data_IF_265798341564
#
_entry.id   IF_265798341564
#
_cell.length_a   1.000
_cell.length_b   1.000
_cell.length_c   1.000
_cell.angle_alpha   90.00
_cell.angle_beta   90.00
_cell.angle_gamma   90.00
#
_symmetry.space_group_name_H-M   'P 1'
#
loop_
_entity.id
_entity.type
_entity.pdbx_description
1 polymer ?
#
# COMPACT_ATOMS: atom_id res chain seq x y z
N UNK A 1 -31.01 -123.73 2.81
CA UNK A 1 -31.51 -122.89 3.83
C UNK A 1 -30.59 -121.56 3.61
N UNK A 2 -31.23 -120.79 2.51
CA UNK A 2 -31.64 -119.12 2.07
C UNK A 2 -30.65 -118.09 2.89
N UNK A 3 -30.62 -117.13 2.54
CA UNK A 3 -31.07 -116.14 1.50
C UNK A 3 -30.37 -114.77 1.28
N UNK A 4 -29.75 -114.17 0.23
CA UNK A 4 -29.63 -112.60 0.05
C UNK A 4 -30.04 -111.76 0.72
N UNK A 5 -29.25 -110.71 0.97
CA UNK A 5 -30.26 -109.90 0.60
C UNK A 5 -28.97 -108.44 0.16
N UNK A 6 -28.86 -107.71 -0.72
CA UNK A 6 -28.53 -106.58 -1.61
C UNK A 6 -29.26 -105.36 -0.91
N UNK A 7 -28.20 -104.10 -0.22
CA UNK A 7 -28.61 -102.68 0.34
C UNK A 7 -27.89 -101.83 -0.85
N UNK A 8 -28.85 -101.49 -1.38
CA UNK A 8 -29.09 -99.96 -2.34
C UNK A 8 -28.71 -98.82 -1.13
N UNK A 9 -27.39 -98.24 -1.71
CA UNK A 9 -26.64 -96.68 -1.38
C UNK A 9 -28.18 -95.78 -1.65
N UNK A 10 -28.92 -94.71 -0.91
CA UNK A 10 -29.22 -93.84 -1.27
C UNK A 10 -28.34 -92.80 -0.93
N UNK A 11 -27.89 -91.39 -1.48
CA UNK A 11 -27.16 -90.84 -1.15
C UNK A 11 -28.40 -89.45 -1.44
N UNK A 12 -28.16 -88.81 0.00
CA UNK A 12 -29.62 -87.96 0.03
C UNK A 12 -28.73 -86.47 0.00
N UNK A 13 -29.53 -85.57 -0.99
CA UNK A 13 -29.22 -84.41 -1.62
C UNK A 13 -29.10 -83.23 -0.90
N UNK A 14 -29.61 -83.13 0.49
CA UNK A 14 -29.91 -81.88 1.27
C UNK A 14 -28.73 -81.01 2.40
N UNK A 15 -27.65 -82.18 1.76
CA UNK A 15 -26.28 -81.86 2.47
C UNK A 15 -25.07 -80.42 1.94
N UNK A 16 -25.10 -80.77 0.63
CA UNK A 16 -24.12 -79.95 -0.11
C UNK A 16 -24.82 -78.58 -0.27
N UNK A 17 -26.04 -77.64 -0.69
CA UNK A 17 -26.34 -76.57 -0.56
C UNK A 17 -26.36 -75.63 0.58
N UNK A 18 -26.28 -75.79 2.04
CA UNK A 18 -25.85 -75.66 3.31
C UNK A 18 -24.57 -74.79 3.21
N UNK A 19 -23.55 -75.53 2.72
CA UNK A 19 -22.09 -75.16 2.67
C UNK A 19 -21.99 -74.40 1.59
N UNK A 20 -22.70 -74.13 0.64
CA UNK A 20 -22.20 -72.60 -0.54
C UNK A 20 -23.03 -71.07 0.12
N UNK A 21 -24.43 -71.96 0.63
CA UNK A 21 -25.13 -70.70 1.47
C UNK A 21 -24.36 -69.77 2.34
N UNK A 22 -23.19 -70.48 3.18
CA UNK A 22 -22.59 -69.89 4.19
C UNK A 22 -21.23 -68.97 3.52
N UNK A 23 -20.47 -69.80 2.87
CA UNK A 23 -19.14 -69.19 1.64
C UNK A 23 -19.75 -67.92 0.68
N UNK A 24 -20.76 -67.67 0.31
CA UNK A 24 -21.47 -66.60 -0.28
C UNK A 24 -21.35 -65.58 0.78
N UNK A 25 -22.54 -65.94 2.10
CA UNK A 25 -22.69 -64.65 2.98
C UNK A 25 -21.15 -64.16 3.26
N UNK A 26 -20.28 -64.86 3.61
CA UNK A 26 -18.96 -64.83 4.03
C UNK A 26 -18.00 -63.77 3.01
N UNK A 27 -18.39 -64.43 1.90
CA UNK A 27 -17.59 -63.54 0.79
C UNK A 27 -17.97 -62.11 0.77
N UNK A 28 -19.59 -61.98 0.56
CA UNK A 28 -20.62 -60.82 0.81
C UNK A 28 -19.94 -59.97 1.93
N UNK A 29 -19.76 -60.77 2.86
CA UNK A 29 -19.11 -59.83 4.33
C UNK A 29 -17.64 -59.38 3.89
N UNK A 30 -17.13 -60.19 3.46
CA UNK A 30 -15.71 -59.46 3.25
C UNK A 30 -15.70 -58.36 2.37
N UNK A 31 -16.33 -58.67 1.16
CA UNK A 31 -16.30 -57.42 0.27
C UNK A 31 -16.69 -55.80 0.59
N UNK A 32 -17.89 -56.13 1.84
CA UNK A 32 -18.47 -55.04 2.02
C UNK A 32 -17.49 -54.50 3.61
N UNK A 33 -16.89 -55.47 4.28
CA UNK A 33 -15.92 -54.69 5.00
C UNK A 33 -14.29 -54.23 4.03
N UNK A 34 -14.42 -54.45 2.98
CA UNK A 34 -13.34 -54.29 2.26
C UNK A 34 -13.68 -52.72 1.56
N UNK A 35 -14.71 -52.60 1.18
CA UNK A 35 -15.43 -51.29 0.60
C UNK A 35 -15.76 -50.46 1.85
N UNK A 36 -16.08 -50.60 2.67
CA UNK A 36 -16.20 -49.85 3.91
C UNK A 36 -14.44 -49.49 4.71
N UNK A 37 -13.59 -50.39 4.52
CA UNK A 37 -11.85 -49.38 4.62
C UNK A 37 -11.69 -48.56 3.50
N UNK A 38 -12.37 -49.39 2.29
CA UNK A 38 -11.67 -48.19 1.17
C UNK A 38 -12.61 -46.78 1.37
N UNK A 39 -13.58 -46.70 1.95
CA UNK A 39 -14.11 -45.87 1.87
C UNK A 39 -13.85 -44.86 2.99
N UNK A 40 -13.40 -45.50 4.45
CA UNK A 40 -12.94 -44.84 5.82
C UNK A 40 -11.53 -44.83 4.98
N UNK A 41 -10.60 -45.23 4.15
CA UNK A 41 -9.19 -44.04 3.98
C UNK A 41 -9.18 -43.06 3.39
N UNK A 42 -10.58 -43.20 2.43
CA UNK A 42 -10.82 -42.59 1.19
C UNK A 42 -11.45 -40.66 2.17
N UNK A 43 -12.47 -41.11 3.08
CA UNK A 43 -12.90 -40.25 4.45
C UNK A 43 -11.86 -39.35 5.22
N UNK A 44 -10.70 -40.28 5.63
CA UNK A 44 -9.71 -39.87 6.19
C UNK A 44 -8.39 -38.73 5.40
N UNK A 45 -8.68 -39.91 3.96
CA UNK A 45 -7.53 -38.85 3.37
C UNK A 45 -7.95 -37.45 2.95
N UNK A 46 -9.26 -37.63 2.80
CA UNK A 46 -10.11 -36.09 1.95
C UNK A 46 -10.42 -34.94 3.63
N UNK A 47 -10.49 -35.59 4.73
CA UNK A 47 -10.52 -34.58 6.32
C UNK A 47 -8.98 -34.17 6.15
N UNK A 48 -8.06 -34.96 5.85
CA UNK A 48 -6.19 -34.35 6.00
C UNK A 48 -6.20 -33.89 5.00
N UNK A 49 -6.81 -33.62 3.81
CA UNK A 49 -6.83 -33.15 2.91
C UNK A 49 -7.35 -31.59 2.68
N UNK A 50 -8.45 -31.74 3.37
CA UNK A 50 -8.94 -30.20 3.69
C UNK A 50 -9.01 -29.55 4.76
N UNK A 51 -8.36 -30.43 5.96
CA UNK A 51 -8.05 -29.84 6.65
C UNK A 51 -6.46 -29.00 6.68
N UNK A 52 -5.94 -29.31 5.82
CA UNK A 52 -4.07 -28.85 5.74
C UNK A 52 -4.94 -27.52 4.84
N UNK A 53 -4.92 -28.11 3.45
CA UNK A 53 -5.81 -27.16 2.76
C UNK A 53 -5.87 -25.65 3.22
N UNK A 54 -7.25 -25.83 4.42
CA UNK A 54 -7.86 -24.78 4.83
C UNK A 54 -6.82 -24.30 6.06
N UNK A 55 -6.18 -25.25 6.55
CA UNK A 55 -5.07 -24.28 7.46
C UNK A 55 -4.19 -23.42 6.79
N UNK A 56 -3.71 -24.08 5.85
CA UNK A 56 -2.84 -23.59 4.66
C UNK A 56 -3.50 -21.94 4.26
N UNK A 57 -4.63 -22.01 4.09
CA UNK A 57 -5.13 -20.83 3.55
C UNK A 57 -5.11 -19.62 4.92
N UNK A 58 -5.98 -20.15 5.79
CA UNK A 58 -5.86 -19.27 6.93
C UNK A 58 -4.33 -18.61 7.75
N UNK A 59 -3.33 -19.71 7.06
CA UNK A 59 -2.01 -19.05 7.72
C UNK A 59 -1.55 -18.00 6.54
N UNK A 60 -1.72 -18.53 5.63
CA UNK A 60 -1.70 -17.33 4.58
C UNK A 60 -2.18 -15.92 4.20
N UNK A 61 -3.34 -15.97 4.84
CA UNK A 61 -4.25 -15.08 5.36
C UNK A 61 -3.79 -14.18 6.66
N UNK A 62 -3.27 -14.63 7.69
CA UNK A 62 -3.24 -14.02 8.92
C UNK A 62 -1.49 -13.58 8.74
N UNK A 63 -0.88 -14.05 8.18
CA UNK A 63 0.61 -13.67 8.00
C UNK A 63 0.57 -13.05 6.71
N UNK A 64 0.18 -12.55 5.72
CA UNK A 64 -0.16 -11.44 4.51
C UNK A 64 -1.36 -10.74 5.08
N UNK A 65 -1.96 -10.71 5.71
CA UNK A 65 -2.84 -9.78 6.84
C UNK A 65 -2.21 -8.85 7.68
N UNK A 66 -1.13 -9.48 8.20
CA UNK A 66 -0.32 -9.10 9.46
C UNK A 66 0.58 -7.95 8.97
N UNK A 67 1.63 -9.05 7.72
CA UNK A 67 2.28 -8.40 6.87
C UNK A 67 1.58 -6.55 6.47
N UNK A 68 0.84 -6.80 5.41
CA UNK A 68 0.14 -5.89 5.08
C UNK A 68 -0.26 -4.50 6.09
N UNK A 69 -0.37 -4.98 7.73
CA UNK A 69 -0.83 -4.37 8.70
C UNK A 69 0.40 -3.81 9.07
N UNK A 70 1.31 -4.32 9.32
CA UNK A 70 2.58 -3.77 9.86
C UNK A 70 3.15 -2.92 8.72
N UNK A 71 3.29 -3.67 7.59
CA UNK A 71 3.95 -2.47 6.50
C UNK A 71 3.36 -1.08 6.39
N UNK A 72 1.69 -0.90 6.71
CA UNK A 72 0.86 0.53 6.63
C UNK A 72 1.13 0.78 7.98
N UNK A 73 1.61 0.12 9.32
CA UNK A 73 1.90 0.88 10.35
C UNK A 73 3.43 1.99 10.67
N UNK A 74 4.28 0.77 9.58
CA UNK A 74 5.52 1.56 9.17
C UNK A 74 5.55 2.66 8.70
N UNK A 75 4.75 2.76 7.58
CA UNK A 75 4.77 4.13 6.89
C UNK A 75 4.00 4.97 7.71
N UNK A 76 2.69 5.04 8.30
CA UNK A 76 2.31 5.63 9.09
C UNK A 76 3.02 6.17 10.22
N UNK A 77 4.38 5.54 11.07
CA UNK A 77 4.94 5.62 11.56
C UNK A 77 6.32 6.88 10.47
N UNK A 78 6.46 6.28 9.71
CA UNK A 78 7.31 7.17 9.42
C UNK A 78 7.03 8.48 8.77
N UNK A 79 5.59 8.17 8.16
CA UNK A 79 4.75 9.74 7.94
C UNK A 79 4.88 10.85 9.08
N UNK A 80 4.60 10.32 10.29
CA UNK A 80 4.61 10.88 11.82
C UNK A 80 5.51 11.77 12.01
N UNK A 81 6.98 11.00 11.69
CA UNK A 81 8.05 11.56 11.80
C UNK A 81 8.77 12.84 11.18
N UNK A 82 8.67 14.09 11.92
CA UNK A 82 9.56 14.61 10.71
C UNK A 82 10.25 14.81 9.47
N UNK A 83 10.85 15.54 8.42
CA UNK A 83 11.77 15.05 7.62
C UNK A 83 12.95 15.93 8.56
N UNK A 84 14.79 14.69 8.51
CA UNK A 84 15.30 15.89 9.40
C UNK A 84 15.84 16.97 8.89
N UNK A 85 16.40 17.80 9.83
CA UNK A 85 16.45 19.16 9.80
C UNK A 85 15.96 20.13 9.47
N UNK A 86 14.17 19.56 8.75
CA UNK A 86 13.34 20.55 8.56
C UNK A 86 13.03 21.99 9.88
N UNK A 87 12.53 22.65 9.36
CA UNK A 87 12.13 23.63 10.43
C UNK A 87 10.46 23.85 10.47
N UNK A 88 9.85 24.01 11.36
CA UNK A 88 8.01 24.25 11.39
C UNK A 88 7.88 25.67 12.10
N UNK A 89 6.75 25.79 11.06
CA UNK A 89 5.93 26.84 11.90
C UNK A 89 4.35 26.33 12.46
N UNK A 90 3.97 26.87 13.42
CA UNK A 90 2.01 26.49 13.92
C UNK A 90 1.73 28.18 13.71
N UNK A 91 0.32 27.59 14.21
CA UNK A 91 -0.67 28.57 13.80
C UNK A 91 -0.37 29.66 12.95
N UNK A 92 -0.01 29.61 11.71
CA UNK A 92 -0.04 30.38 10.51
C UNK A 92 -1.83 31.25 10.23
N UNK A 93 -1.90 31.84 10.05
CA UNK A 93 -3.44 32.00 9.35
C UNK A 93 -3.86 31.78 7.89
N UNK A 94 -4.94 31.76 7.77
CA UNK A 94 -5.18 31.21 6.53
C UNK A 94 -6.28 32.51 5.33
N UNK A 95 -5.57 33.71 5.67
CA UNK A 95 -6.56 34.66 5.43
C UNK A 95 -5.97 35.42 4.20
N UNK A 96 -7.36 35.11 2.71
CA UNK A 96 -6.93 36.02 1.91
C UNK A 96 -6.83 37.04 1.21
N UNK A 97 -6.22 37.53 1.37
CA UNK A 97 -5.82 38.86 1.27
C UNK A 97 -4.79 39.48 -0.18
N UNK A 98 -5.73 40.73 -0.54
CA UNK A 98 -5.03 41.45 -1.95
C UNK A 98 -4.08 42.41 -1.99
N UNK A 99 -3.48 42.11 -0.66
CA UNK A 99 -2.40 42.93 -0.24
C UNK A 99 -0.82 42.29 -0.13
N UNK A 100 0.03 42.97 -0.25
CA UNK A 100 1.77 42.38 -0.01
C UNK A 100 1.63 42.09 1.53
N UNK A 101 2.32 40.76 1.69
CA UNK A 101 2.28 39.93 3.36
C UNK A 101 3.69 40.10 3.38
N UNK A 102 4.05 40.33 4.67
CA UNK A 102 5.50 39.88 5.90
C UNK A 102 5.41 38.70 6.38
N UNK A 103 6.45 38.20 5.83
CA UNK A 103 6.15 36.55 6.09
C UNK A 103 7.62 36.68 7.59
N UNK A 104 7.46 36.04 8.25
CA UNK A 104 8.41 35.86 9.47
C UNK A 104 9.92 34.41 8.84
N UNK A 105 9.83 34.18 7.51
CA UNK A 105 10.65 33.13 7.01
C UNK A 105 10.61 33.53 5.65
N UNK A 106 11.39 32.78 5.25
CA UNK A 106 11.82 33.16 3.74
C UNK A 106 12.82 31.94 2.78
N UNK A 107 12.09 30.96 2.13
CA UNK A 107 10.68 31.47 1.33
C UNK A 107 9.60 31.13 2.59
N UNK A 108 8.39 31.88 1.91
CA UNK A 108 7.10 31.61 3.41
C UNK A 108 6.78 30.57 3.07
N UNK A 109 6.33 29.87 4.25
CA UNK A 109 5.72 28.53 4.19
C UNK A 109 3.93 28.33 4.33
N UNK A 110 3.00 29.41 5.22
CA UNK A 110 2.10 30.05 4.92
C UNK A 110 1.65 31.24 6.00
N UNK A 111 0.33 31.34 6.19
CA UNK A 111 0.31 32.84 6.83
C UNK A 111 -0.85 33.43 5.92
N UNK A 112 -1.28 34.70 5.61
CA UNK A 112 -2.21 35.39 4.94
C UNK A 112 -1.79 35.38 3.34
N UNK A 113 -2.56 35.12 2.68
CA UNK A 113 -1.71 34.90 1.22
C UNK A 113 -3.11 34.97 -0.12
N UNK A 114 -2.72 35.50 -0.88
CA UNK A 114 -3.46 35.84 -2.30
C UNK A 114 -4.41 34.90 -2.44
N UNK A 115 -5.78 35.49 -2.63
CA UNK A 115 -7.08 34.64 -3.34
C UNK A 115 -6.75 33.88 -4.10
N UNK A 116 -5.95 33.98 -4.67
CA UNK A 116 -5.60 33.30 -6.08
C UNK A 116 -4.49 32.23 -5.92
N UNK A 117 -4.16 31.39 -6.36
CA UNK A 117 -2.86 30.31 -6.14
C UNK A 117 -2.10 30.28 -7.33
N UNK A 118 -0.72 29.97 -7.42
CA UNK A 118 0.17 29.57 -8.51
C UNK A 118 -0.19 28.21 -8.87
N UNK A 119 -0.25 28.52 -10.01
CA UNK A 119 -0.48 27.01 -10.90
C UNK A 119 0.69 26.25 -9.82
N UNK A 120 0.23 24.85 -9.54
CA UNK A 120 0.95 23.84 -8.88
C UNK A 120 1.28 22.70 -9.22
N UNK A 121 0.82 21.89 -10.20
CA UNK A 121 0.30 20.76 -10.60
C UNK A 121 1.71 20.09 -11.79
N UNK A 122 2.81 20.33 -11.49
CA UNK A 122 4.11 20.40 -11.91
C UNK A 122 4.40 21.02 -12.51
N UNK A 123 4.43 22.98 -12.33
CA UNK A 123 4.88 23.81 -13.04
C UNK A 123 6.04 24.11 -12.79
N UNK A 124 7.04 24.58 -13.86
CA UNK A 124 8.53 25.24 -13.81
C UNK A 124 8.51 26.45 -14.16
N UNK A 125 8.73 27.03 -13.48
CA UNK A 125 9.09 29.00 -13.56
C UNK A 125 9.97 29.08 -13.63
N UNK A 126 10.30 30.15 -14.52
CA UNK A 126 11.89 30.39 -14.96
C UNK A 126 12.20 32.03 -14.36
N UNK A 127 10.76 32.89 -13.92
CA UNK A 127 11.07 33.77 -13.29
C UNK A 127 10.58 33.61 -12.12
N UNK A 128 11.11 34.30 -10.64
CA UNK A 128 10.60 34.64 -9.23
C UNK A 128 8.56 34.77 -9.61
N UNK A 129 8.45 33.95 -8.37
CA UNK A 129 6.45 34.00 -8.22
C UNK A 129 6.28 34.71 -7.45
N UNK A 130 4.99 35.29 -7.32
CA UNK A 130 4.52 35.95 -5.66
C UNK A 130 4.47 35.32 -4.84
N UNK A 131 4.82 35.46 -3.61
CA UNK A 131 5.42 35.04 -2.44
C UNK A 131 3.67 34.50 -2.03
N UNK A 132 2.53 35.20 -2.45
CA UNK A 132 1.10 35.30 -1.86
C UNK A 132 0.76 33.79 -2.63
N UNK A 133 1.11 34.39 -4.09
CA UNK A 133 0.09 33.31 -4.85
C UNK A 133 0.51 32.11 -4.66
N UNK A 134 1.89 31.42 -4.52
CA UNK A 134 2.77 30.41 -3.85
C UNK A 134 2.64 30.08 -2.75
N UNK A 135 1.78 30.60 -1.63
CA UNK A 135 1.75 30.13 -0.05
C UNK A 135 0.26 29.68 -0.60
N UNK A 136 -0.61 29.93 -1.22
CA UNK A 136 -2.09 29.37 -1.37
C UNK A 136 -1.68 28.30 -1.85
N UNK A 137 -0.42 28.03 -2.66
CA UNK A 137 -0.57 26.58 -3.51
C UNK A 137 -0.19 25.80 -2.73
N UNK A 138 0.33 26.03 -1.37
CA UNK A 138 1.28 25.24 -0.43
C UNK A 138 -0.19 25.24 0.48
N UNK A 139 -1.27 26.16 0.75
CA UNK A 139 -2.45 25.46 1.29
C UNK A 139 -3.49 24.50 0.30
N UNK A 140 -3.19 24.46 -0.39
CA UNK A 140 -3.35 23.53 -1.44
C UNK A 140 -2.58 22.30 -1.09
N UNK A 141 -1.84 21.89 -0.78
CA UNK A 141 -1.40 20.56 -0.36
C UNK A 141 0.13 20.53 -1.50
N UNK A 142 0.42 21.76 -2.39
CA UNK A 142 1.77 21.35 -3.10
C UNK A 142 3.11 21.77 -2.10
N UNK A 143 4.09 21.30 -3.12
CA UNK A 143 4.98 21.55 -2.06
C UNK A 143 6.30 22.94 -3.02
N UNK A 144 6.47 24.03 -3.12
CA UNK A 144 7.03 24.85 -3.88
C UNK A 144 8.83 24.16 -3.60
N UNK A 145 9.62 24.47 -4.26
CA UNK A 145 10.87 24.36 -4.98
C UNK A 145 11.14 25.53 -5.60
N UNK A 146 12.26 26.08 -4.29
CA UNK A 146 12.76 27.51 -4.45
C UNK A 146 14.38 26.98 -4.92
N UNK A 147 15.40 27.74 -5.63
CA UNK A 147 16.18 27.80 -5.72
C UNK A 147 17.12 29.27 -6.00
N UNK A 148 18.68 29.57 -5.33
CA UNK A 148 19.37 30.86 -6.07
C UNK A 148 20.29 30.53 -6.92
N UNK A 149 21.68 31.47 -7.01
CA UNK A 149 22.42 31.24 -7.96
C UNK A 149 23.68 30.42 -7.29
N UNK A 150 23.50 29.84 -6.09
CA UNK A 150 24.24 28.86 -5.82
C UNK A 150 24.01 27.02 -6.08
N UNK A 151 22.63 27.03 -6.31
CA UNK A 151 22.37 26.14 -6.65
C UNK A 151 22.99 25.80 -8.61
N UNK A 152 23.75 24.58 -8.63
CA UNK A 152 23.68 24.00 -10.12
C UNK A 152 22.83 23.85 -10.57
N UNK A 153 23.32 24.61 -12.30
CA UNK A 153 22.04 24.19 -13.48
C UNK A 153 21.96 22.84 -13.40
N UNK A 154 22.11 21.80 -12.98
CA UNK A 154 22.58 20.56 -13.27
C UNK A 154 21.61 20.26 -11.96
N UNK A 155 21.65 20.51 -10.82
CA UNK A 155 20.58 19.97 -10.07
C UNK A 155 19.06 20.85 -10.40
N UNK A 156 19.03 22.27 -10.93
CA UNK A 156 18.11 22.93 -11.07
C UNK A 156 17.48 22.52 -12.57
N UNK A 157 18.03 21.78 -13.24
CA UNK A 157 17.34 20.97 -14.23
C UNK A 157 16.89 19.76 -13.79
N UNK A 158 17.46 18.68 -13.09
CA UNK A 158 16.82 17.59 -12.61
C UNK A 158 15.68 17.75 -11.69
N UNK A 159 15.85 18.99 -10.84
CA UNK A 159 14.60 19.28 -9.52
C UNK A 159 13.46 19.75 -10.74
N UNK A 160 13.11 20.70 -11.60
CA UNK A 160 12.49 20.66 -12.25
C UNK A 160 12.12 19.65 -13.91
N UNK A 161 12.94 19.25 -14.19
CA UNK A 161 11.80 17.50 -14.76
C UNK A 161 11.39 16.80 -13.83
N UNK A 162 11.86 16.41 -12.55
CA UNK A 162 11.15 15.29 -11.37
C UNK A 162 9.65 16.81 -11.00
N UNK A 163 9.81 17.87 -10.70
CA UNK A 163 8.56 18.32 -10.64
C UNK A 163 7.57 18.29 -12.26
N UNK A 164 8.24 18.78 -13.11
CA UNK A 164 7.01 18.10 -14.33
C UNK A 164 6.29 17.47 -14.57
N UNK A 165 6.59 16.09 -13.48
CA UNK A 165 6.48 14.49 -13.06
C UNK A 165 5.81 14.20 -12.34
N UNK A 166 5.59 15.32 -11.14
CA UNK A 166 5.02 15.20 -9.94
C UNK A 166 3.29 16.30 -9.38
N UNK A 167 2.69 15.71 -9.43
CA UNK A 167 1.44 16.97 -9.37
C UNK A 167 1.69 17.61 -7.64
N UNK A 168 1.33 18.82 -7.68
CA UNK A 168 1.10 19.63 -6.32
C UNK A 168 2.61 19.50 -6.55
N UNK A 169 3.51 20.23 -7.03
CA UNK A 169 4.32 20.72 -7.45
C UNK A 169 4.83 21.62 -7.92
N UNK A 170 5.76 22.57 -7.44
CA UNK A 170 5.68 24.18 -8.45
C UNK A 170 7.69 24.20 -7.88
N UNK A 171 8.21 24.97 -9.01
CA UNK A 171 9.79 24.98 -9.23
C UNK A 171 10.01 26.21 -9.65
N UNK A 172 10.34 27.55 -8.44
CA UNK A 172 10.86 28.98 -8.96
C UNK A 172 11.95 29.09 -8.72
N UNK A 173 12.90 29.98 -9.27
CA UNK A 173 14.23 30.96 -8.69
C UNK A 173 13.54 31.74 -7.31
N UNK A 174 14.38 31.83 -6.57
CA UNK A 174 13.95 32.82 -5.18
C UNK A 174 15.63 33.16 -5.19
N UNK A 175 15.71 34.50 -5.98
CA UNK A 175 17.25 34.86 -5.38
C UNK A 175 17.56 35.34 -4.32
N UNK A 176 16.79 35.56 -3.25
CA UNK A 176 17.34 35.86 -1.68
C UNK A 176 16.92 34.88 -0.52
N UNK A 177 16.78 33.66 -0.72
CA UNK A 177 17.02 32.73 -0.14
C UNK A 177 18.71 32.63 0.45
N UNK A 178 18.59 31.86 1.50
CA UNK A 178 19.90 31.48 1.73
C UNK A 178 20.66 30.25 1.56
N UNK A 179 19.99 29.23 1.25
CA UNK A 179 20.50 28.11 0.90
C UNK A 179 20.27 28.02 -0.62
N UNK A 180 20.63 27.27 -1.30
CA UNK A 180 20.98 27.15 -2.69
C UNK A 180 19.80 26.04 -3.01
N UNK A 181 19.09 25.46 -2.13
CA UNK A 181 17.59 24.76 -2.77
C UNK A 181 16.64 24.69 -1.32
N UNK A 182 15.09 25.31 -1.57
CA UNK A 182 14.70 25.52 -0.49
C UNK A 182 13.38 24.39 -0.79
N UNK A 183 12.68 23.50 0.18
CA UNK A 183 11.25 23.15 -0.52
C UNK A 183 10.37 23.92 0.87
N UNK A 184 9.78 23.93 0.63
CA UNK A 184 8.53 24.91 1.25
C UNK A 184 6.61 23.62 0.65
N UNK A 185 6.63 23.63 2.27
CA UNK A 185 4.99 23.14 2.22
C UNK A 185 4.60 23.54 3.56
N UNK A 186 3.25 23.47 3.56
CA UNK A 186 2.05 24.60 4.42
C UNK A 186 2.87 24.40 6.12
N UNK A 187 3.98 25.09 6.49
CA UNK A 187 4.12 25.10 7.74
C UNK A 187 5.33 24.37 7.77
N UNK A 188 5.91 23.36 6.96
CA UNK A 188 7.14 22.99 6.77
C UNK A 188 8.19 23.03 5.71
N UNK A 189 9.23 23.59 6.56
CA UNK A 189 10.65 24.22 5.21
C UNK A 189 11.56 23.17 5.81
N UNK A 190 12.15 22.94 4.45
CA UNK A 190 14.04 22.00 3.87
C UNK A 190 14.82 22.88 3.51
N UNK A 191 15.73 23.10 3.85
CA UNK A 191 17.33 23.58 3.55
C UNK A 191 18.50 22.68 2.46
N UNK A 192 18.73 22.78 1.59
CA UNK A 192 19.34 21.63 1.04
C UNK A 192 20.44 22.36 0.36
N UNK A 193 21.41 21.66 0.50
CA UNK A 193 22.43 22.52 -0.74
C UNK A 193 22.47 21.68 -2.04
N UNK A 194 22.10 20.53 -2.42
CA UNK A 194 22.03 20.00 -3.72
C UNK A 194 20.72 19.31 -3.27
N UNK A 195 20.55 18.65 -4.93
CA UNK A 195 19.48 17.66 -5.58
C UNK A 195 19.63 16.64 -4.76
N UNK A 196 20.87 15.77 -4.83
CA UNK A 196 20.69 14.65 -4.63
C UNK A 196 20.88 14.19 -3.14
N UNK A 197 20.63 15.05 -1.91
CA UNK A 197 20.36 15.48 -0.61
C UNK A 197 18.88 13.80 -0.83
N UNK A 198 19.09 13.19 0.21
CA UNK A 198 18.01 11.94 0.15
C UNK A 198 16.84 12.41 0.78
N UNK A 199 17.16 13.48 1.42
CA UNK A 199 15.73 14.26 2.02
C UNK A 199 14.85 15.47 1.54
N UNK A 200 15.55 15.72 0.04
CA UNK A 200 14.47 15.74 -0.89
C UNK A 200 13.29 14.53 -1.25
N UNK A 201 13.79 13.74 -1.78
CA UNK A 201 12.61 13.17 -1.98
C UNK A 201 11.82 12.47 -0.89
N UNK A 202 12.37 12.60 0.51
CA UNK A 202 11.63 12.16 1.79
C UNK A 202 10.70 13.53 2.21
N UNK A 203 11.30 14.33 1.73
CA UNK A 203 9.98 15.97 2.02
C UNK A 203 8.92 15.93 0.89
N UNK A 204 9.43 15.75 -0.40
CA UNK A 204 8.24 15.39 -1.26
C UNK A 204 7.37 14.19 -1.03
N UNK A 205 7.62 13.17 -0.77
CA UNK A 205 6.87 11.74 -0.47
C UNK A 205 6.10 12.31 0.76
N UNK A 206 6.74 12.94 1.82
CA UNK A 206 5.91 13.22 3.19
C UNK A 206 4.81 14.38 2.98
N UNK A 207 5.25 15.39 1.87
CA UNK A 207 4.33 16.34 2.28
C UNK A 207 3.78 17.47 0.78
N UNK A 208 3.91 16.38 -0.51
CA UNK A 208 3.06 16.68 -1.40
C UNK A 208 1.54 16.00 -0.89
N UNK A 209 0.65 16.70 -0.65
CA UNK A 209 -0.66 15.98 -0.50
C UNK A 209 -0.47 16.08 1.30
N UNK A 210 0.38 16.48 1.44
CA UNK A 210 0.28 15.30 3.34
C UNK A 210 -0.41 15.81 4.10
N UNK A 211 -1.14 15.42 5.19
CA UNK A 211 -1.70 15.84 6.46
C UNK A 211 -2.13 16.92 6.90
N UNK A 212 -0.50 17.80 7.00
CA UNK A 212 -0.52 19.23 7.14
C UNK A 212 -0.97 19.80 6.62
N UNK A 213 -1.57 19.88 5.18
CA UNK A 213 -2.30 20.77 4.11
C UNK A 213 -3.41 20.88 4.63
N UNK A 214 -4.08 22.21 5.05
CA UNK A 214 -4.85 22.81 5.09
C UNK A 214 -6.36 22.19 4.28
N UNK A 215 -6.26 22.55 2.94
CA UNK A 215 -7.04 22.63 1.83
C UNK A 215 -6.49 21.05 0.96
N UNK A 216 -6.65 19.87 1.12
CA UNK A 216 -5.97 18.62 0.46
C UNK A 216 -6.52 18.44 -0.69
N UNK A 217 -6.10 18.77 -2.17
CA UNK A 217 -6.79 17.82 -2.99
C UNK A 217 -7.46 19.02 -3.88
N UNK A 218 -7.42 20.50 -2.83
CA UNK A 218 -7.54 21.81 -3.70
C UNK A 218 -7.36 21.80 -5.11
N UNK A 219 -7.57 23.17 -5.52
CA UNK A 219 -7.05 22.54 -7.57
C UNK A 219 -5.68 23.36 -7.41
N UNK A 220 -4.76 22.71 -7.96
CA UNK A 220 -3.30 23.24 -8.21
C UNK A 220 -3.31 23.73 -9.93
N UNK A 221 -4.49 23.89 -10.71
CA UNK A 221 -4.31 24.47 -12.05
C UNK A 221 -5.56 25.16 -12.05
N UNK A 222 -5.34 26.03 -13.21
CA UNK A 222 -6.32 27.09 -13.62
C UNK A 222 -6.46 28.79 -12.50
N UNK A 223 -5.33 28.99 -11.64
CA UNK A 223 -4.88 29.53 -11.25
C UNK A 223 -3.84 30.95 -12.02
N UNK A 224 -2.92 31.72 -11.41
CA UNK A 224 -1.77 32.50 -11.66
C UNK A 224 -0.98 31.46 -12.34
N UNK A 225 -0.67 31.35 -13.76
CA UNK A 225 -0.04 31.18 -14.58
C UNK A 225 1.34 31.98 -14.83
N UNK A 226 2.15 31.74 -15.36
CA UNK A 226 3.56 32.73 -15.25
C UNK A 226 3.25 34.00 -15.80
#
# INVERSE_FOLDING_TARGET
MASANSKSTRTNPKKKNRNSAASKAEARRARVEEQRRAEQARERRNRIITVTVSAAILAGLVGGGWYLLDAADAKEQAQAAPVSGEKTWAKLSQTHVDTAVKYPMTPPVGGDHAPVWQNCNGDVYTDPIQNENAVHSLEHGAVWITYNDKASDADVKALSDKVAKTPYTLISPYPDQSSPITLSAWGHQLNVTKRSDPRVSEFLEKYVQGRQTPEPGAACTGGKSA
#
